data_IF_251379083912
#
_entry.id   IF_251379083912
#
_cell.length_a   1.000
_cell.length_b   1.000
_cell.length_c   1.000
_cell.angle_alpha   90.00
_cell.angle_beta   90.00
_cell.angle_gamma   90.00
#
_symmetry.space_group_name_H-M   'P 1'
#
loop_
_entity.id
_entity.type
_entity.pdbx_description
1 polymer ?
#
# COMPACT_ATOMS: atom_id res chain seq x y z
N UNK A 1 -15.76 -9.49 -0.60
CA UNK A 1 -14.84 -10.26 -1.81
C UNK A 1 -13.31 -10.04 -1.82
N UNK A 2 -13.22 -8.35 -1.60
CA UNK A 2 -11.81 -8.04 -1.94
C UNK A 2 -10.85 -8.16 -0.90
N UNK A 3 -11.33 -8.79 0.42
CA UNK A 3 -10.93 -9.55 1.58
C UNK A 3 -10.36 -10.94 1.30
N UNK A 4 -11.18 -11.81 0.62
CA UNK A 4 -11.02 -13.04 0.39
C UNK A 4 -10.00 -13.38 -0.91
N UNK A 5 -9.46 -12.42 -1.15
CA UNK A 5 -8.52 -12.81 -2.58
C UNK A 5 -7.10 -12.18 -1.81
N UNK A 6 -7.12 -11.38 -0.80
CA UNK A 6 -5.93 -11.27 0.07
C UNK A 6 -5.44 -13.04 0.89
N UNK A 7 -6.85 -13.20 1.94
CA UNK A 7 -6.49 -14.60 2.58
C UNK A 7 -5.56 -15.46 1.76
N UNK A 8 -6.12 -15.42 0.36
CA UNK A 8 -5.89 -16.62 -0.24
C UNK A 8 -4.59 -16.25 -1.01
N UNK A 9 -3.85 -15.43 -1.03
CA UNK A 9 -2.45 -15.21 -1.12
C UNK A 9 -1.02 -15.60 -0.03
N UNK A 10 -2.16 -15.95 0.75
CA UNK A 10 -1.02 -16.18 2.56
C UNK A 10 -1.31 -17.78 2.35
N UNK A 11 -2.05 -18.26 1.17
CA UNK A 11 -1.75 -20.15 1.31
C UNK A 11 -0.55 -20.77 0.47
N UNK A 12 0.22 -20.10 0.09
CA UNK A 12 1.09 -21.09 -0.32
C UNK A 12 2.31 -21.17 -0.01
N UNK A 13 2.44 -22.26 1.67
CA UNK A 13 3.23 -22.97 2.13
C UNK A 13 4.24 -23.90 1.43
N UNK A 14 5.45 -23.57 2.03
CA UNK A 14 7.29 -23.91 1.51
C UNK A 14 7.95 -24.11 2.99
N UNK A 15 7.80 -24.61 3.51
CA UNK A 15 8.87 -24.61 4.87
C UNK A 15 10.34 -25.35 4.22
N UNK A 16 11.25 -24.61 4.41
CA UNK A 16 12.72 -25.63 4.58
C UNK A 16 13.63 -24.97 5.40
N UNK A 17 14.31 -25.16 6.43
CA UNK A 17 15.29 -24.96 7.02
C UNK A 17 16.61 -25.67 6.50
N UNK A 18 17.34 -24.52 5.95
CA UNK A 18 19.03 -24.75 6.08
C UNK A 18 20.11 -24.60 5.85
N UNK A 19 20.77 -24.12 6.80
CA UNK A 19 22.17 -23.58 6.94
C UNK A 19 23.17 -22.58 5.96
N UNK A 20 23.94 -21.73 6.50
CA UNK A 20 25.10 -20.80 5.57
C UNK A 20 25.30 -19.63 5.41
N UNK A 21 26.97 -19.19 6.40
CA UNK A 21 27.19 -17.79 6.02
C UNK A 21 27.15 -16.95 5.11
N UNK A 22 27.23 -15.53 5.31
CA UNK A 22 27.65 -14.86 5.30
C UNK A 22 27.78 -13.97 3.75
N UNK A 23 27.09 -12.62 4.09
CA UNK A 23 28.03 -11.37 3.66
C UNK A 23 27.17 -10.16 3.28
N UNK A 24 27.76 -9.16 4.28
CA UNK A 24 27.66 -7.89 3.65
C UNK A 24 27.21 -6.90 2.30
N UNK A 25 26.08 -6.14 2.63
CA UNK A 25 26.14 -5.02 1.83
C UNK A 25 24.48 -4.09 2.23
N UNK A 26 25.61 -2.74 3.26
CA UNK A 26 24.61 -1.51 2.80
C UNK A 26 23.22 -1.03 4.28
N UNK A 27 23.58 -0.38 4.97
CA UNK A 27 22.24 0.15 5.68
C UNK A 27 21.55 1.51 4.46
N UNK A 28 20.58 0.86 3.85
CA UNK A 28 19.71 1.77 3.51
C UNK A 28 19.00 2.46 4.38
N UNK A 29 19.52 3.78 5.12
CA UNK A 29 18.32 4.03 5.73
C UNK A 29 17.14 4.74 5.24
N UNK A 30 16.36 3.87 5.51
CA UNK A 30 15.15 4.53 5.07
C UNK A 30 14.34 4.42 6.34
N UNK A 31 13.34 4.64 6.86
CA UNK A 31 12.25 4.73 7.78
C UNK A 31 11.02 4.20 7.11
N UNK A 32 11.53 2.78 6.59
CA UNK A 32 10.46 1.82 6.52
C UNK A 32 9.58 1.15 7.59
N UNK A 33 8.53 1.32 8.33
CA UNK A 33 7.68 1.07 9.04
C UNK A 33 8.05 -0.36 9.25
N UNK A 34 9.02 -0.53 10.55
CA UNK A 34 9.28 -2.32 10.83
C UNK A 34 8.41 -2.79 10.90
N UNK A 35 7.10 -2.38 11.39
CA UNK A 35 5.89 -3.14 12.36
C UNK A 35 4.71 -3.20 10.89
N UNK A 36 4.07 -4.39 10.44
CA UNK A 36 2.63 -4.31 10.55
C UNK A 36 1.88 -3.36 10.56
N UNK A 37 0.78 -2.54 10.23
CA UNK A 37 -0.19 -1.70 10.51
C UNK A 37 -1.08 -2.61 10.98
N UNK A 38 -1.43 -2.48 12.25
CA UNK A 38 -2.31 -3.29 13.15
C UNK A 38 -3.64 -1.71 13.15
N UNK A 39 -5.03 -2.29 13.07
CA UNK A 39 -5.78 -1.49 13.37
C UNK A 39 -6.30 -1.03 14.54
N UNK A 40 -5.27 -1.40 15.54
CA UNK A 40 -5.18 -0.86 16.90
C UNK A 40 -4.32 0.76 16.95
N UNK A 41 -3.77 0.43 15.88
CA UNK A 41 -2.30 2.11 15.59
C UNK A 41 -3.27 3.03 15.33
N UNK A 42 -4.36 3.01 14.09
CA UNK A 42 -5.06 3.64 13.45
C UNK A 42 -6.45 4.12 14.44
N UNK A 43 -6.90 3.00 15.62
CA UNK A 43 -7.89 3.64 16.43
C UNK A 43 -8.00 4.35 17.02
N UNK A 44 -6.28 4.73 17.78
CA UNK A 44 -6.16 5.88 18.64
C UNK A 44 -5.87 7.03 17.66
N UNK A 45 -6.01 6.88 16.79
CA UNK A 45 -5.83 7.95 15.72
C UNK A 45 -7.60 9.24 15.68
N UNK A 46 -7.74 10.04 15.44
CA UNK A 46 -8.35 11.17 14.90
C UNK A 46 -8.91 11.40 12.82
N UNK A 47 -9.96 11.16 12.95
CA UNK A 47 -10.27 11.22 11.50
C UNK A 47 -9.04 12.10 10.79
N UNK A 48 -8.74 13.20 11.33
CA UNK A 48 -7.46 14.43 10.94
C UNK A 48 -6.48 13.66 10.55
N UNK A 49 -6.06 13.26 11.77
CA UNK A 49 -4.62 12.27 11.92
C UNK A 49 -4.67 11.08 11.18
N UNK A 50 -5.72 10.25 10.59
CA UNK A 50 -5.61 9.37 10.09
C UNK A 50 -5.42 9.73 8.32
N UNK A 51 -5.92 10.73 7.98
CA UNK A 51 -5.99 11.57 6.96
C UNK A 51 -4.94 11.85 6.45
N UNK A 52 -4.49 13.29 7.42
CA UNK A 52 -2.66 13.35 6.97
C UNK A 52 -1.67 12.33 7.24
N UNK A 53 -1.95 11.06 7.92
CA UNK A 53 -0.83 9.94 7.58
C UNK A 53 -1.10 9.53 6.19
N UNK A 54 -2.18 9.15 6.03
CA UNK A 54 -2.77 8.36 4.49
C UNK A 54 -1.58 9.71 3.37
N UNK A 55 -1.98 10.85 3.69
CA UNK A 55 -1.27 11.61 2.50
C UNK A 55 0.36 11.66 2.86
N UNK A 56 0.69 11.81 3.88
CA UNK A 56 2.30 12.07 4.12
C UNK A 56 2.87 10.43 3.59
N UNK A 57 1.80 9.47 3.73
CA UNK A 57 2.71 8.15 3.45
C UNK A 57 2.57 8.33 1.52
N UNK A 58 1.44 9.03 1.13
CA UNK A 58 1.36 8.39 -0.13
C UNK A 58 2.08 9.98 -1.06
N UNK A 59 2.95 10.90 -0.18
CA UNK A 59 3.67 11.79 -0.47
C UNK A 59 4.70 10.93 -0.48
N UNK A 60 5.61 10.30 0.25
CA UNK A 60 6.49 9.22 0.72
C UNK A 60 6.79 8.61 -0.74
N UNK A 61 5.75 7.53 -1.08
CA UNK A 61 6.12 6.91 -1.92
C UNK A 61 6.17 7.15 -3.59
N UNK A 62 5.74 8.92 -3.58
CA UNK A 62 5.63 9.54 -4.99
C UNK A 62 7.37 9.19 -5.29
N UNK A 63 8.42 9.23 -4.16
CA UNK A 63 9.45 9.29 -4.69
C UNK A 63 9.97 7.97 -4.85
N UNK A 64 9.67 6.83 -4.91
CA UNK A 64 9.61 5.44 -4.83
C UNK A 64 9.67 5.07 -6.08
N UNK A 65 10.74 3.82 -6.50
CA UNK A 65 10.44 3.58 -8.24
C UNK A 65 9.70 2.43 -8.04
N UNK A 66 9.45 1.70 -6.95
CA UNK A 66 8.91 0.20 -6.78
C UNK A 66 8.33 0.12 -5.05
N UNK A 67 7.00 0.08 -5.01
CA UNK A 67 5.95 -0.86 -4.02
C UNK A 67 6.86 -2.07 -3.14
N UNK A 68 7.38 -2.27 -2.49
CA UNK A 68 7.27 -3.45 -1.58
C UNK A 68 6.00 -4.30 -0.86
N UNK A 69 5.78 -5.18 -0.74
CA UNK A 69 4.59 -5.71 0.04
C UNK A 69 3.95 -5.04 1.26
N UNK A 70 5.31 -4.32 2.08
CA UNK A 70 4.85 -3.83 3.43
C UNK A 70 4.50 -2.50 2.89
N UNK A 71 4.68 -1.59 2.07
CA UNK A 71 4.44 -0.66 1.79
C UNK A 71 3.08 -0.96 1.13
N UNK A 72 2.65 -1.71 0.44
CA UNK A 72 1.21 -1.91 -0.08
C UNK A 72 0.11 -2.07 1.29
N UNK A 73 0.69 -3.12 2.22
CA UNK A 73 -0.13 -3.13 3.28
C UNK A 73 -0.36 -2.29 3.71
N UNK A 74 0.37 -0.73 4.34
CA UNK A 74 0.67 0.36 5.01
C UNK A 74 -0.30 1.43 4.16
N UNK A 75 -0.25 1.36 2.71
CA UNK A 75 -1.16 2.04 1.58
C UNK A 75 -2.77 1.56 2.00
N UNK A 76 -3.04 0.19 2.22
CA UNK A 76 -3.96 -0.73 2.10
C UNK A 76 -5.27 -0.49 3.55
N UNK A 77 -3.97 -0.63 4.67
CA UNK A 77 -4.80 -0.20 5.98
C UNK A 77 -4.68 1.02 5.97
N UNK A 78 -4.16 2.41 6.05
CA UNK A 78 -4.27 3.77 5.44
C UNK A 78 -5.58 4.09 4.83
N UNK A 79 -5.78 3.73 3.93
CA UNK A 79 -6.88 3.55 3.14
C UNK A 79 -8.32 3.07 3.80
N UNK A 80 -8.32 1.92 4.23
CA UNK A 80 -9.80 1.27 5.06
C UNK A 80 -9.55 1.99 6.05
N UNK A 81 -8.72 3.15 6.70
CA UNK A 81 -9.14 3.58 8.15
C UNK A 81 -9.60 4.92 7.78
N UNK A 82 -8.96 5.34 6.71
CA UNK A 82 -9.57 7.09 6.66
C UNK A 82 -11.28 6.71 6.42
N UNK A 83 -11.84 7.91 7.00
CA UNK A 83 -13.37 8.44 6.98
C UNK A 83 -14.10 9.08 5.39
N UNK A 84 -14.96 8.89 5.66
CA UNK A 84 -15.58 9.74 4.72
C UNK A 84 -16.71 10.31 4.95
N UNK A 85 -16.72 11.68 4.52
CA UNK A 85 -16.28 12.21 3.51
C UNK A 85 -15.27 12.42 3.49
N UNK A 86 -14.35 12.56 2.10
CA UNK A 86 -13.00 13.23 2.06
C UNK A 86 -13.10 14.14 1.17
N UNK A 87 -12.09 14.89 1.94
CA UNK A 87 -11.39 16.34 1.72
C UNK A 87 -10.60 16.00 0.27
N UNK A 88 -11.10 17.75 0.11
CA UNK A 88 -10.03 17.86 -1.69
C UNK A 88 -8.81 17.41 -1.52
N UNK A 89 -7.73 18.03 -0.57
CA UNK A 89 -6.57 17.43 -0.37
C UNK A 89 -6.34 16.20 -0.46
N UNK A 90 -6.68 15.13 0.39
CA UNK A 90 -6.38 13.88 0.28
C UNK A 90 -7.47 13.21 -0.97
N UNK A 91 -8.27 13.67 -1.59
CA UNK A 91 -8.37 13.28 -3.30
C UNK A 91 -7.47 13.29 -3.94
N UNK A 92 -7.16 14.46 -4.20
CA UNK A 92 -5.61 14.79 -4.81
C UNK A 92 -4.64 14.05 -4.45
N UNK A 93 -4.22 13.38 -3.36
CA UNK A 93 -3.13 12.67 -2.76
C UNK A 93 -3.75 11.11 -3.35
N UNK A 94 -5.03 10.61 -3.20
CA UNK A 94 -5.64 9.29 -3.75
C UNK A 94 -5.18 9.10 -5.35
N UNK A 95 -5.62 10.38 -5.94
CA UNK A 95 -5.22 10.49 -7.46
C UNK A 95 -3.70 10.51 -7.62
N UNK A 96 -2.72 10.92 -6.87
CA UNK A 96 -1.72 10.76 -7.09
C UNK A 96 -1.03 9.83 -6.78
N UNK A 97 -1.74 8.42 -5.89
CA UNK A 97 -1.68 6.95 -5.67
C UNK A 97 -1.87 6.29 -6.93
N UNK A 98 -3.42 6.48 -6.64
CA UNK A 98 -3.78 5.83 -8.15
C UNK A 98 -2.88 5.59 -9.60
N UNK A 99 -2.12 6.76 -9.71
CA UNK A 99 -1.47 7.27 -11.13
C UNK A 99 -0.36 6.51 -10.86
N UNK A 100 0.43 6.79 -9.71
CA UNK A 100 1.61 6.04 -9.45
C UNK A 100 1.46 4.28 -9.55
N UNK A 101 0.53 3.58 -8.32
CA UNK A 101 -0.08 2.52 -9.28
C UNK A 101 -0.02 1.85 -10.20
N UNK A 102 -0.74 2.40 -11.30
CA UNK A 102 -0.52 2.32 -12.31
C UNK A 102 0.96 2.49 -13.47
N UNK A 103 1.60 2.90 -13.20
CA UNK A 103 2.97 3.61 -13.22
C UNK A 103 3.62 2.39 -13.17
N UNK A 104 3.50 1.78 -11.62
CA UNK A 104 4.20 0.58 -11.72
C UNK A 104 3.75 -0.85 -12.31
N UNK A 105 2.47 -0.95 -12.16
CA UNK A 105 2.01 -2.00 -12.83
C UNK A 105 2.44 -2.17 -14.56
N UNK A 106 2.01 -1.32 -15.26
CA UNK A 106 2.64 -1.26 -16.60
C UNK A 106 3.92 -1.44 -16.62
N UNK A 107 4.81 -1.26 -15.63
CA UNK A 107 6.62 -1.99 -16.06
C UNK A 107 6.25 -3.31 -15.00
N UNK A 108 5.42 -4.35 -14.88
CA UNK A 108 5.44 -5.39 -14.19
C UNK A 108 4.83 -6.45 -15.63
N UNK A 109 5.55 -7.38 -15.66
CA UNK A 109 4.99 -8.14 -16.96
C UNK A 109 4.29 -9.59 -16.51
N UNK A 110 5.06 -9.86 -15.13
CA UNK A 110 4.66 -11.55 -14.98
C UNK A 110 3.13 -10.61 -13.49
N UNK A 111 2.39 -11.85 -13.69
CA UNK A 111 0.98 -12.00 -12.97
C UNK A 111 1.57 -12.24 -11.49
N UNK A 112 1.95 -11.42 -10.28
CA UNK A 112 2.53 -12.09 -9.28
C UNK A 112 1.83 -11.17 -8.27
N UNK A 113 2.32 -11.42 -7.04
CA UNK A 113 1.38 -10.92 -5.53
C UNK A 113 1.75 -9.22 -5.48
N UNK A 114 2.35 -9.02 -6.18
CA UNK A 114 2.37 -7.59 -6.08
C UNK A 114 1.87 -6.83 -7.22
N UNK A 115 1.65 -7.45 -8.36
CA UNK A 115 0.48 -6.91 -9.40
C UNK A 115 -0.62 -7.40 -8.94
N UNK A 116 -1.17 -8.27 -7.70
CA UNK A 116 -2.30 -8.53 -6.88
C UNK A 116 -2.97 -7.31 -6.30
N UNK A 117 -1.86 -6.89 -5.16
CA UNK A 117 -1.61 -5.61 -4.16
C UNK A 117 -1.91 -4.57 -5.41
N UNK A 118 -1.23 -4.17 -6.39
CA UNK A 118 -1.02 -3.09 -7.09
C UNK A 118 -2.54 -2.55 -7.24
N UNK A 119 -3.11 -3.69 -8.13
CA UNK A 119 -4.77 -4.19 -8.64
C UNK A 119 -5.56 -3.39 -7.46
N UNK A 120 -5.78 -4.04 -6.47
CA UNK A 120 -6.72 -3.66 -5.13
C UNK A 120 -6.37 -2.24 -4.85
N UNK A 121 -5.21 -1.67 -4.56
CA UNK A 121 -4.72 -0.28 -4.29
C UNK A 121 -5.53 0.66 -5.75
N UNK A 122 -5.12 0.27 -6.53
CA UNK A 122 -6.10 1.26 -7.91
C UNK A 122 -7.38 0.94 -8.13
N UNK A 123 -8.41 -0.15 -7.56
CA UNK A 123 -9.68 -0.44 -7.11
C UNK A 123 -10.02 0.52 -6.07
N UNK A 124 -9.51 0.51 -4.85
CA UNK A 124 -9.95 1.09 -3.58
C UNK A 124 -9.57 2.50 -4.13
N UNK A 125 -8.54 3.51 -4.57
CA UNK A 125 -8.70 4.24 -4.54
C UNK A 125 -9.20 5.04 -5.83
N UNK A 126 -9.46 4.06 -6.93
CA UNK A 126 -10.09 4.62 -8.39
C UNK A 126 -11.53 4.40 -7.60
N UNK A 127 -12.69 3.57 -7.68
CA UNK A 127 -13.25 2.98 -7.37
C UNK A 127 -14.62 2.85 -6.24
N UNK A 128 -13.83 3.18 -4.64
CA UNK A 128 -14.07 3.39 -3.50
C UNK A 128 -14.09 4.35 -3.50
N UNK A 129 -13.40 5.20 -3.53
CA UNK A 129 -13.36 6.67 -3.49
C UNK A 129 -13.44 7.95 -4.43
N UNK A 130 -14.11 6.87 -5.46
CA UNK A 130 -14.38 7.85 -6.87
C UNK A 130 -13.27 8.54 -7.69
N UNK A 131 -11.92 8.11 -7.32
CA UNK A 131 -11.18 9.14 -8.33
C UNK A 131 -10.45 8.43 -9.40
N UNK A 132 -11.61 7.69 -9.68
CA UNK A 132 -11.76 7.79 -11.37
C UNK A 132 -11.86 8.70 -12.09
N UNK A 133 -10.95 9.47 -12.95
CA UNK A 133 -11.80 10.43 -14.01
C UNK A 133 -13.09 10.72 -14.12
N UNK A 134 -13.63 11.26 -13.88
CA UNK A 134 -15.15 11.81 -14.00
C UNK A 134 -14.86 12.73 -15.99
N UNK A 135 -14.88 11.73 -16.66
CA UNK A 135 -14.51 12.17 -18.36
C UNK A 135 -16.08 13.39 -18.71
#
# INVERSE_FOLDING_TARGET
>A
MFLQAFLELDSSDGTSVSGGMKNSVKPSNKPEPQTEPTLTMFRNMDAVSRAATLRNYIDMIQSLDTLSRNDCLWLFALCVAVDTPLNSETCASLRSLLRKCATILATKSEMDGEVAMLNILIAISGRFFGQYDNH
#
